data_IF_155288551227
#
_entry.id   IF_155288551227
#
_cell.length_a   1.000
_cell.length_b   1.000
_cell.length_c   1.000
_cell.angle_alpha   90.00
_cell.angle_beta   90.00
_cell.angle_gamma   90.00
#
_symmetry.space_group_name_H-M   'P 1'
#
loop_
_entity.id
_entity.type
_entity.pdbx_description
1 polymer ?
#
# COMPACT_ATOMS: atom_id res chain seq x y z
N UNK A 1 -39.48 16.53 -45.46
CA UNK A 1 -40.42 17.60 -46.11
C UNK A 1 -41.62 17.72 -45.49
N UNK A 2 -42.10 17.50 -44.13
CA UNK A 2 -43.13 18.20 -43.38
C UNK A 2 -42.98 18.72 -41.91
N UNK A 3 -43.03 20.26 -41.86
CA UNK A 3 -42.89 21.18 -41.10
C UNK A 3 -44.01 20.81 -39.83
N UNK A 4 -43.54 20.90 -38.74
CA UNK A 4 -44.62 20.95 -37.40
C UNK A 4 -44.30 21.39 -36.47
N UNK A 5 -44.91 22.34 -36.00
CA UNK A 5 -45.24 23.41 -34.83
C UNK A 5 -44.20 23.65 -33.89
N UNK A 6 -43.99 25.39 -34.00
CA UNK A 6 -43.51 25.95 -32.76
C UNK A 6 -44.67 26.04 -31.87
N UNK A 7 -44.59 25.55 -30.14
CA UNK A 7 -45.16 26.30 -28.69
C UNK A 7 -44.37 26.83 -28.18
N UNK A 8 -44.93 28.42 -28.33
CA UNK A 8 -44.44 29.15 -27.39
C UNK A 8 -44.36 29.24 -25.82
N UNK A 9 -43.97 28.62 -24.81
CA UNK A 9 -44.39 29.17 -23.66
C UNK A 9 -43.66 30.13 -23.03
N UNK A 10 -44.54 31.64 -22.87
CA UNK A 10 -44.16 32.44 -22.16
C UNK A 10 -44.33 32.91 -20.92
N UNK A 11 -43.16 33.10 -19.76
CA UNK A 11 -43.28 33.80 -18.83
C UNK A 11 -44.25 33.87 -18.07
N UNK A 12 -44.39 33.75 -16.45
CA UNK A 12 -44.45 34.25 -15.35
C UNK A 12 -44.04 33.76 -14.18
N UNK A 13 -43.82 35.26 -13.43
CA UNK A 13 -43.47 35.41 -11.99
C UNK A 13 -41.58 35.50 -11.88
N UNK A 14 -41.44 36.34 -10.76
CA UNK A 14 -41.44 37.28 -10.22
C UNK A 14 -40.62 38.10 -9.52
N UNK A 15 -40.18 39.29 -9.33
CA UNK A 15 -39.63 40.07 -8.78
C UNK A 15 -39.56 39.53 -7.13
N UNK A 16 -38.63 39.28 -6.44
CA UNK A 16 -38.40 39.13 -4.72
C UNK A 16 -36.76 39.50 -4.51
N UNK A 17 -36.41 41.18 -4.89
CA UNK A 17 -35.31 41.59 -4.35
C UNK A 17 -35.62 41.67 -2.80
N UNK A 18 -34.60 40.97 -1.94
CA UNK A 18 -34.47 40.96 -0.83
C UNK A 18 -33.38 41.20 -0.47
N UNK A 19 -32.71 42.66 -0.01
CA UNK A 19 -31.81 43.01 0.71
C UNK A 19 -30.95 42.41 1.76
N UNK A 20 -29.63 41.75 1.25
CA UNK A 20 -28.78 41.38 2.41
C UNK A 20 -27.48 41.71 2.25
N UNK A 21 -27.45 43.35 2.93
CA UNK A 21 -26.40 44.06 3.01
C UNK A 21 -25.80 43.84 4.32
N UNK A 22 -24.90 42.62 4.74
CA UNK A 22 -24.06 42.48 5.77
C UNK A 22 -22.19 42.90 5.53
N UNK A 23 -21.87 43.26 6.06
CA UNK A 23 -20.16 43.88 6.10
C UNK A 23 -19.73 42.87 6.17
N UNK A 24 -18.95 42.81 4.77
CA UNK A 24 -17.17 41.96 4.37
C UNK A 24 -16.43 42.76 5.18
N UNK A 25 -16.06 42.48 6.54
CA UNK A 25 -14.54 42.79 6.93
C UNK A 25 -13.32 42.70 6.09
N UNK A 26 -12.53 43.22 5.93
CA UNK A 26 -11.17 42.49 5.19
C UNK A 26 -9.89 42.46 6.17
N UNK A 27 -10.89 41.12 6.36
CA UNK A 27 -9.31 40.31 7.36
C UNK A 27 -8.30 40.02 6.51
N UNK A 28 -7.06 40.22 6.75
CA UNK A 28 -6.39 39.85 5.97
C UNK A 28 -6.24 38.52 6.00
N UNK A 29 -5.34 37.84 4.87
CA UNK A 29 -5.25 36.40 4.61
C UNK A 29 -4.12 35.96 5.97
N UNK A 30 -4.37 34.69 6.45
CA UNK A 30 -3.61 34.16 7.80
C UNK A 30 -1.92 34.13 6.86
N UNK A 31 -1.32 34.07 8.04
CA UNK A 31 -0.17 34.38 7.62
C UNK A 31 0.38 32.70 7.61
N UNK A 32 1.11 32.31 6.45
CA UNK A 32 1.38 30.84 5.65
C UNK A 32 2.12 30.02 7.07
N UNK A 33 2.79 31.09 8.24
CA UNK A 33 3.40 30.15 9.50
C UNK A 33 2.53 29.60 10.60
N UNK A 34 1.05 29.42 10.24
CA UNK A 34 0.15 28.49 11.15
C UNK A 34 0.36 26.94 10.94
N UNK A 35 1.18 26.08 11.10
CA UNK A 35 1.04 24.69 11.36
C UNK A 35 0.08 24.01 10.00
N UNK A 36 1.06 23.04 9.92
CA UNK A 36 0.79 21.35 9.58
C UNK A 36 0.02 20.77 10.91
N UNK A 37 -1.18 21.35 11.13
CA UNK A 37 -2.01 20.21 12.17
C UNK A 37 -1.61 18.97 11.09
N UNK A 38 -0.92 18.17 12.36
CA UNK A 38 -0.63 16.85 12.01
C UNK A 38 -2.25 16.60 12.26
N UNK A 39 -3.19 16.42 11.38
CA UNK A 39 -4.29 15.50 11.28
C UNK A 39 -3.50 14.39 12.27
N UNK A 40 -4.43 14.19 13.30
CA UNK A 40 -4.37 12.77 13.69
C UNK A 40 -4.33 12.15 12.90
N UNK A 41 -3.73 10.99 12.11
CA UNK A 41 -3.55 9.64 11.85
C UNK A 41 -3.90 9.15 13.19
N UNK A 42 -5.04 9.12 13.33
CA UNK A 42 -5.57 8.31 14.59
C UNK A 42 -4.83 7.23 14.59
N UNK A 43 -4.05 6.86 15.50
CA UNK A 43 -2.78 5.78 15.24
C UNK A 43 -3.71 4.38 15.87
N UNK A 44 -4.68 3.85 15.07
CA UNK A 44 -4.97 3.00 14.75
C UNK A 44 -4.20 1.94 15.88
N UNK A 45 -4.86 2.16 16.89
CA UNK A 45 -3.93 1.05 18.52
C UNK A 45 -3.81 0.45 17.87
N UNK A 46 -2.34 -0.24 17.65
CA UNK A 46 -1.83 -1.31 17.10
C UNK A 46 -2.41 -2.43 17.88
N UNK A 47 -3.24 -3.08 17.36
CA UNK A 47 -3.75 -4.01 18.06
C UNK A 47 -3.02 -4.75 18.74
N UNK A 48 -3.82 -5.03 20.30
CA UNK A 48 -3.64 -5.86 20.71
C UNK A 48 -3.45 -7.29 20.62
N UNK A 49 -2.56 -7.75 19.62
CA UNK A 49 -2.76 -9.17 18.52
C UNK A 49 -1.12 -9.39 18.56
N UNK A 50 -0.04 -9.96 19.52
CA UNK A 50 0.84 -10.31 19.36
C UNK A 50 0.54 -12.08 20.18
N UNK A 51 -0.11 -12.68 19.22
CA UNK A 51 -0.42 -14.28 20.73
C UNK A 51 0.14 -14.52 19.72
N UNK A 52 1.55 -15.33 19.39
CA UNK A 52 1.74 -16.38 18.55
C UNK A 52 1.49 -17.50 18.86
N UNK A 53 0.88 -17.71 20.33
CA UNK A 53 0.46 -19.04 20.28
C UNK A 53 -0.97 -19.52 20.12
N UNK A 54 -1.67 -18.38 19.23
CA UNK A 54 -2.83 -18.80 17.95
C UNK A 54 -2.19 -19.22 16.98
N UNK A 55 -0.88 -18.78 16.45
CA UNK A 55 -0.53 -19.79 15.29
C UNK A 55 0.36 -21.25 15.79
N UNK A 56 -0.32 -21.99 16.48
CA UNK A 56 0.24 -23.19 17.09
C UNK A 56 -0.12 -24.02 16.41
N UNK A 57 0.80 -25.34 15.97
CA UNK A 57 0.26 -26.48 15.85
C UNK A 57 0.95 -27.56 16.69
N UNK A 58 -0.25 -28.25 17.67
CA UNK A 58 -0.05 -29.20 18.98
C UNK A 58 0.51 -28.53 19.83
N UNK A 59 0.39 -27.17 19.73
CA UNK A 59 0.79 -26.48 21.50
C UNK A 59 2.22 -25.98 21.01
N UNK A 60 2.44 -26.31 19.64
CA UNK A 60 3.85 -25.93 19.27
C UNK A 60 3.72 -24.46 18.49
N UNK A 61 4.39 -23.06 19.16
CA UNK A 61 4.65 -21.90 18.01
C UNK A 61 5.36 -22.15 16.88
N UNK A 62 4.58 -22.21 15.86
CA UNK A 62 5.04 -21.66 14.60
C UNK A 62 6.36 -21.24 14.40
N UNK A 63 7.75 -21.65 14.16
CA UNK A 63 8.87 -20.72 14.03
C UNK A 63 8.67 -20.11 12.54
N UNK A 64 9.17 -18.95 13.25
CA UNK A 64 9.13 -18.30 11.92
C UNK A 64 10.77 -18.66 10.90
N UNK A 65 11.27 -18.93 10.90
CA UNK A 65 12.06 -19.93 10.09
C UNK A 65 11.47 -20.73 9.33
N UNK A 66 10.34 -20.62 9.34
CA UNK A 66 9.31 -21.85 8.39
C UNK A 66 9.24 -21.37 7.19
N UNK A 67 8.83 -19.91 7.52
CA UNK A 67 8.06 -18.99 6.35
C UNK A 67 9.38 -18.60 5.40
N UNK A 68 10.42 -18.23 5.64
CA UNK A 68 11.79 -17.88 5.53
C UNK A 68 12.88 -18.31 3.78
N UNK A 69 11.83 -19.93 4.00
CA UNK A 69 12.09 -20.99 2.90
C UNK A 69 10.61 -21.25 1.95
N UNK A 70 9.98 -20.46 2.16
CA UNK A 70 9.19 -20.26 0.31
C UNK A 70 9.46 -19.85 -0.43
N UNK A 71 9.49 -20.25 -1.50
CA UNK A 71 9.99 -19.64 -2.74
C UNK A 71 9.23 -19.22 -3.47
N UNK A 72 9.52 -17.73 -3.82
CA UNK A 72 8.85 -16.86 -4.59
C UNK A 72 7.96 -17.35 -5.66
N UNK A 73 8.37 -18.04 -6.34
CA UNK A 73 7.87 -19.41 -7.77
C UNK A 73 6.88 -20.35 -7.45
N UNK A 74 7.22 -20.79 -6.20
CA UNK A 74 5.48 -21.64 -5.75
C UNK A 74 4.03 -20.71 -5.43
N UNK A 75 3.72 -21.51 -6.18
CA UNK A 75 1.84 -20.87 -6.50
C UNK A 75 1.22 -20.85 -4.93
N UNK A 76 1.25 -21.79 -4.20
CA UNK A 76 0.99 -22.20 -3.01
C UNK A 76 2.12 -23.23 -2.10
N UNK A 77 2.71 -22.27 -1.74
CA UNK A 77 3.76 -22.38 -0.48
C UNK A 77 3.20 -23.54 0.24
N UNK A 78 4.11 -24.37 1.24
CA UNK A 78 3.25 -25.04 1.87
C UNK A 78 4.43 -24.73 2.72
N UNK A 79 4.24 -24.72 4.58
CA UNK A 79 5.16 -24.85 5.27
C UNK A 79 5.15 -25.30 6.51
N UNK A 80 6.12 -26.36 6.60
CA UNK A 80 6.13 -27.29 7.41
C UNK A 80 6.62 -26.51 8.81
N UNK A 81 6.02 -27.03 10.18
CA UNK A 81 5.95 -26.39 11.54
C UNK A 81 7.18 -26.69 12.00
N UNK A 82 8.08 -27.90 11.83
CA UNK A 82 8.39 -28.84 12.44
C UNK A 82 9.99 -28.97 11.64
N UNK A 83 10.83 -28.40 11.72
CA UNK A 83 12.44 -29.14 11.19
C UNK A 83 12.97 -27.54 10.45
N UNK A 84 12.10 -26.63 10.67
CA UNK A 84 12.22 -25.51 9.73
C UNK A 84 13.42 -24.90 9.44
N UNK A 85 14.17 -24.70 8.30
CA UNK A 85 15.17 -24.39 7.72
C UNK A 85 16.39 -25.34 8.57
N UNK A 86 16.61 -26.55 7.89
CA UNK A 86 17.86 -27.20 9.17
C UNK A 86 18.80 -26.77 8.41
N UNK A 87 19.55 -25.71 7.05
CA UNK A 87 20.34 -25.42 6.85
C UNK A 87 20.85 -23.86 7.44
N UNK A 88 20.15 -23.36 8.24
CA UNK A 88 20.00 -22.26 8.34
C UNK A 88 20.01 -22.09 10.15
N UNK A 89 21.27 -21.12 10.72
CA UNK A 89 21.88 -21.24 12.08
C UNK A 89 20.79 -19.92 12.39
N UNK A 90 20.20 -19.75 13.50
CA UNK A 90 19.62 -18.44 14.28
C UNK A 90 21.25 -17.94 14.55
N UNK A 91 20.94 -16.83 14.61
CA UNK A 91 21.66 -15.20 15.25
C UNK A 91 21.13 -14.72 16.52
N UNK A 92 20.23 -14.36 16.49
CA UNK A 92 19.19 -13.70 16.93
C UNK A 92 18.90 -14.23 18.64
N UNK A 93 18.88 -13.36 19.52
CA UNK A 93 18.63 -14.08 20.71
C UNK A 93 16.93 -13.83 20.86
N UNK A 94 15.74 -14.43 21.07
CA UNK A 94 14.22 -14.11 21.01
C UNK A 94 14.01 -13.10 21.68
N UNK A 95 15.14 -12.19 22.10
CA UNK A 95 14.82 -10.56 22.62
C UNK A 95 15.13 -9.70 21.53
N UNK A 96 16.04 -9.73 20.64
CA UNK A 96 16.35 -8.90 19.49
C UNK A 96 15.04 -8.88 18.32
N UNK A 97 14.37 -7.91 18.40
CA UNK A 97 13.33 -8.09 17.82
C UNK A 97 13.32 -7.77 16.42
N UNK A 98 14.25 -7.99 15.37
CA UNK A 98 14.82 -7.09 14.17
C UNK A 98 14.06 -6.46 13.28
N UNK A 99 12.47 -6.92 14.04
CA UNK A 99 11.31 -6.44 12.85
C UNK A 99 10.49 -5.28 13.64
N UNK A 100 11.26 -5.04 14.73
CA UNK A 100 10.24 -4.34 15.78
C UNK A 100 9.43 -4.71 16.51
N UNK A 101 8.60 -4.56 17.20
CA UNK A 101 7.61 -5.13 18.71
C UNK A 101 6.36 -6.11 17.64
N UNK A 102 5.43 -5.50 16.80
CA UNK A 102 4.54 -6.16 15.96
C UNK A 102 4.43 -7.57 15.54
N UNK A 103 6.02 -8.09 15.10
CA UNK A 103 6.39 -9.56 14.58
C UNK A 103 6.88 -10.18 15.74
N UNK A 104 6.68 -11.96 15.28
CA UNK A 104 7.09 -12.72 15.95
C UNK A 104 8.03 -13.03 15.04
N UNK A 105 9.43 -13.22 15.38
CA UNK A 105 10.65 -12.84 14.42
C UNK A 105 11.92 -13.35 14.69
N UNK A 106 12.90 -13.69 14.02
CA UNK A 106 14.20 -14.07 14.59
C UNK A 106 15.31 -13.80 13.22
N UNK A 107 16.72 -13.75 13.50
CA UNK A 107 17.43 -13.76 12.33
C UNK A 107 17.94 -15.03 11.95
N UNK A 108 18.76 -15.12 11.28
CA UNK A 108 19.62 -16.23 10.90
C UNK A 108 20.81 -15.73 9.90
N UNK A 109 21.48 -16.95 9.87
CA UNK A 109 22.79 -17.11 9.00
C UNK A 109 22.75 -18.52 8.48
N UNK A 110 23.28 -18.57 7.24
CA UNK A 110 23.28 -19.82 6.30
C UNK A 110 24.01 -20.75 7.15
N UNK A 111 23.93 -21.61 6.96
CA UNK A 111 25.39 -22.82 7.50
C UNK A 111 26.67 -23.02 5.76
N UNK A 112 26.22 -22.12 4.54
CA UNK A 112 27.40 -22.25 3.98
C UNK A 112 28.39 -21.46 3.98
N UNK A 113 29.51 -21.60 3.18
CA UNK A 113 30.84 -21.01 3.48
C UNK A 113 30.28 -19.29 3.01
N UNK A 114 29.01 -18.84 2.26
CA UNK A 114 28.66 -17.44 2.13
C UNK A 114 27.88 -17.23 3.52
N UNK A 115 28.28 -16.91 4.35
CA UNK A 115 27.50 -16.61 5.88
C UNK A 115 26.36 -14.96 5.05
N UNK A 116 25.48 -16.20 4.74
CA UNK A 116 24.07 -14.85 4.23
C UNK A 116 23.64 -14.39 5.76
N UNK A 117 23.11 -13.45 6.08
CA UNK A 117 22.25 -13.05 7.23
C UNK A 117 20.68 -12.82 6.52
N UNK A 118 19.86 -13.50 7.23
CA UNK A 118 18.64 -13.26 6.86
C UNK A 118 17.58 -12.86 8.12
N UNK A 119 16.66 -12.63 7.83
CA UNK A 119 15.46 -12.38 9.14
C UNK A 119 13.92 -13.09 8.47
N UNK A 120 13.02 -13.28 9.91
CA UNK A 120 12.09 -14.26 8.88
C UNK A 120 11.03 -13.54 10.31
N UNK A 121 9.64 -13.23 9.98
CA UNK A 121 9.04 -12.94 11.39
C UNK A 121 7.56 -12.98 10.04
N UNK A 122 6.52 -13.05 11.49
CA UNK A 122 5.38 -12.92 10.99
C UNK A 122 4.39 -12.60 12.38
N UNK A 123 3.03 -12.33 11.94
CA UNK A 123 2.26 -11.35 12.87
C UNK A 123 0.47 -12.40 12.55
N UNK A 124 0.25 -12.86 13.21
CA UNK A 124 -1.32 -13.38 13.41
C UNK A 124 -2.06 -12.61 13.35
N UNK A 125 -3.23 -12.25 12.39
CA UNK A 125 -4.06 -11.37 12.53
C UNK A 125 -5.39 -11.67 12.68
N UNK A 126 -5.82 -13.01 12.76
CA UNK A 126 -6.86 -12.97 13.02
C UNK A 126 -7.47 -14.40 12.38
N UNK A 127 -8.88 -14.61 12.65
CA UNK A 127 -9.39 -15.84 11.22
C UNK A 127 -10.08 -15.03 10.44
N UNK A 128 -10.07 -15.46 8.69
CA UNK A 128 -10.95 -14.26 8.18
C UNK A 128 -11.28 -15.65 7.12
N UNK A 129 -12.68 -15.72 6.99
CA UNK A 129 -13.36 -16.71 6.32
C UNK A 129 -13.10 -18.36 6.31
N UNK A 130 -12.20 -18.72 7.64
CA UNK A 130 -12.29 -19.75 8.13
C UNK A 130 -10.50 -20.40 8.01
N UNK A 131 -10.08 -19.01 7.52
CA UNK A 131 -8.66 -19.63 7.69
C UNK A 131 -8.00 -18.72 8.03
N UNK A 132 -6.41 -18.74 8.58
CA UNK A 132 -5.44 -18.21 9.20
C UNK A 132 -5.34 -17.06 8.53
N UNK A 133 -5.29 -15.82 8.87
CA UNK A 133 -4.70 -14.63 8.33
C UNK A 133 -3.52 -14.22 9.05
N UNK A 134 -2.31 -13.73 7.70
CA UNK A 134 -0.90 -14.22 8.55
C UNK A 134 -0.41 -13.34 7.86
N UNK A 135 0.46 -11.98 8.31
CA UNK A 135 1.22 -10.94 7.57
C UNK A 135 2.63 -11.59 7.84
N UNK A 136 3.41 -12.08 6.64
CA UNK A 136 4.93 -12.95 7.34
C UNK A 136 5.30 -11.40 6.49
N UNK A 137 6.53 -11.38 6.73
CA UNK A 137 7.88 -10.43 6.81
C UNK A 137 9.31 -11.33 6.53
N UNK A 138 10.47 -11.15 5.69
CA UNK A 138 11.01 -11.72 5.43
C UNK A 138 12.54 -10.72 4.77
N UNK A 139 13.77 -11.09 4.66
CA UNK A 139 14.85 -10.58 4.32
C UNK A 139 15.96 -12.33 3.76
N UNK A 140 16.40 -12.11 2.87
CA UNK A 140 17.39 -13.87 2.72
C UNK A 140 18.82 -13.36 2.11
N UNK A 141 18.90 -11.92 3.27
CA UNK A 141 20.05 -11.38 3.11
C UNK A 141 21.17 -10.57 2.42
N UNK A 142 19.69 -9.97 1.27
CA UNK A 142 20.02 -9.15 0.24
C UNK A 142 20.02 -7.68 1.26
N UNK A 143 19.57 -6.90 0.26
CA UNK A 143 18.63 -5.41 0.41
C UNK A 143 17.18 -5.25 0.80
N UNK A 144 16.64 -6.40 0.01
CA UNK A 144 15.38 -6.35 0.17
C UNK A 144 14.51 -7.41 0.94
N UNK A 145 13.58 -6.38 1.25
CA UNK A 145 12.34 -6.86 2.07
C UNK A 145 11.19 -6.81 2.01
N UNK A 146 11.23 -8.58 2.14
CA UNK A 146 9.65 -8.77 1.33
C UNK A 146 8.67 -8.94 2.71
N UNK A 147 7.06 -9.10 2.17
CA UNK A 147 6.09 -9.29 3.15
C UNK A 147 5.35 -9.34 2.02
N UNK A 148 4.17 -10.71 2.86
CA UNK A 148 3.11 -11.03 2.18
C UNK A 148 2.50 -11.67 2.97
N UNK A 149 1.12 -11.13 2.67
CA UNK A 149 -0.35 -11.09 3.72
C UNK A 149 -0.72 -12.70 3.63
N UNK A 150 -0.85 -13.44 3.75
CA UNK A 150 -1.68 -14.87 3.10
C UNK A 150 -2.89 -15.12 4.33
N UNK A 151 -3.55 -16.10 3.51
CA UNK A 151 -4.82 -16.65 4.34
C UNK A 151 -4.33 -18.39 4.30
N UNK A 152 -3.81 -18.67 5.78
CA UNK A 152 -3.50 -20.16 5.98
C UNK A 152 -4.36 -21.19 6.14
N UNK A 153 -4.01 -22.34 5.23
CA UNK A 153 -4.97 -23.48 6.17
C UNK A 153 -3.91 -24.80 7.07
N UNK A 154 -4.83 -25.18 7.86
CA UNK A 154 -3.78 -26.67 8.83
C UNK A 154 -4.41 -27.45 8.20
N UNK A 155 -3.01 -28.37 7.05
CA UNK A 155 -3.15 -29.98 6.85
C UNK A 155 -3.23 -30.76 7.65
N UNK A 156 -3.53 -30.56 8.92
CA UNK A 156 -3.60 -31.89 10.33
C UNK A 156 -2.37 -32.93 10.71
N UNK A 157 -1.16 -32.81 9.64
CA UNK A 157 -0.08 -33.52 9.25
C UNK A 157 1.08 -32.43 10.07
N UNK A 158 0.66 -31.46 10.43
CA UNK A 158 1.97 -30.64 10.82
C UNK A 158 2.41 -29.60 10.00
N UNK A 159 1.63 -29.90 9.02
CA UNK A 159 2.18 -28.26 8.01
C UNK A 159 1.04 -27.52 7.82
N UNK A 160 1.16 -26.42 7.74
CA UNK A 160 0.42 -25.11 7.05
C UNK A 160 0.28 -25.06 5.72
N UNK A 161 -1.14 -25.07 4.81
CA UNK A 161 -0.55 -24.65 3.46
C UNK A 161 -1.47 -22.91 3.16
N UNK A 162 -1.19 -22.73 2.07
CA UNK A 162 -1.64 -21.56 1.27
C UNK A 162 -2.43 -21.71 0.67
N UNK A 163 -3.91 -21.05 1.25
CA UNK A 163 -4.93 -21.58 0.87
C UNK A 163 -5.29 -19.94 -0.19
N UNK A 164 -4.58 -18.41 0.17
CA UNK A 164 -4.53 -17.44 -0.92
C UNK A 164 -3.45 -16.44 -0.60
N UNK A 165 -2.86 -16.09 -1.26
CA UNK A 165 -2.09 -14.85 -1.28
C UNK A 165 -2.89 -13.34 -1.45
N UNK A 166 -2.94 -12.96 -0.35
CA UNK A 166 -3.89 -11.61 -0.88
C UNK A 166 -3.48 -10.22 -1.25
N UNK A 167 -1.98 -10.48 -0.73
CA UNK A 167 -1.04 -9.32 -1.15
C UNK A 167 0.46 -9.60 -0.79
N UNK A 168 1.55 -9.11 -1.83
CA UNK A 168 2.95 -9.41 -1.65
C UNK A 168 3.62 -8.63 -2.53
N UNK A 169 5.04 -8.10 -1.96
CA UNK A 169 5.63 -7.18 -2.53
C UNK A 169 7.34 -7.33 -1.45
N UNK A 170 8.60 -5.97 -2.52
CA UNK A 170 8.92 -5.92 -1.60
C UNK A 170 9.05 -4.28 -1.69
N UNK A 171 9.47 -4.26 -0.02
CA UNK A 171 9.13 -2.72 0.25
C UNK A 171 8.28 -1.63 -0.09
N UNK A 172 8.60 -0.86 -0.92
CA UNK A 172 7.99 0.08 -2.12
C UNK A 172 7.44 -0.41 -3.24
N UNK A 173 8.13 -1.44 -3.76
CA UNK A 173 7.18 -2.23 -4.79
C UNK A 173 6.33 -3.14 -4.12
N UNK A 174 5.02 -2.50 -3.47
CA UNK A 174 4.20 -3.20 -3.38
C UNK A 174 4.05 -4.12 -2.02
N UNK A 175 5.20 -3.76 -1.20
CA UNK A 175 5.05 -4.24 0.39
C UNK A 175 4.03 -3.91 0.99
N UNK A 176 3.67 -5.05 1.66
CA UNK A 176 2.52 -5.01 3.08
C UNK A 176 2.80 -4.02 4.13
N UNK A 177 1.90 -3.08 4.51
CA UNK A 177 2.18 -2.13 5.90
C UNK A 177 0.60 -2.19 6.50
N UNK A 178 0.88 -1.98 7.59
CA UNK A 178 -1.08 -2.14 8.82
C UNK A 178 -1.55 -2.80 8.46
N UNK A 179 -1.41 -4.14 7.81
CA UNK A 179 -2.62 -5.09 8.33
C UNK A 179 -2.75 -5.26 9.38
N UNK A 180 -4.20 -5.82 9.31
CA UNK A 180 -5.28 -6.03 10.54
C UNK A 180 -6.65 -6.25 10.55
N UNK A 181 -6.91 -7.27 11.49
CA UNK A 181 -8.67 -7.59 11.37
C UNK A 181 -8.98 -6.79 12.35
N UNK A 182 -10.38 -6.14 12.18
CA UNK A 182 -11.71 -5.26 13.00
C UNK A 182 -12.71 -5.48 12.58
N UNK A 183 -13.41 -6.52 13.53
CA UNK A 183 -14.69 -6.94 13.63
C UNK A 183 -15.06 -7.77 11.72
N UNK A 184 -13.76 -8.27 11.66
CA UNK A 184 -14.01 -9.46 10.91
C UNK A 184 -13.85 -8.55 9.29
N UNK A 185 -13.34 -7.44 9.25
CA UNK A 185 -12.63 -6.67 7.68
C UNK A 185 -11.33 -6.93 7.90
N UNK A 186 -10.55 -7.46 6.87
CA UNK A 186 -9.42 -7.59 6.66
C UNK A 186 -8.93 -6.01 6.33
N UNK A 187 -8.25 -5.27 6.69
CA UNK A 187 -7.68 -3.55 6.46
C UNK A 187 -5.77 -3.86 6.41
N UNK A 188 -5.66 -3.53 5.45
CA UNK A 188 -4.13 -3.86 5.00
C UNK A 188 -3.86 -2.60 4.09
N UNK A 189 -2.31 -1.76 4.03
CA UNK A 189 -1.84 -1.03 3.31
C UNK A 189 -1.03 -1.50 2.35
N UNK A 190 -0.79 -1.57 0.84
CA UNK A 190 0.34 -1.58 0.33
C UNK A 190 1.53 -0.19 -0.32
N UNK A 191 2.38 -0.16 0.18
CA UNK A 191 3.28 1.00 -0.61
C UNK A 191 3.30 0.67 -1.50
N UNK A 192 3.27 1.55 -2.36
CA UNK A 192 3.53 1.88 -3.92
C UNK A 192 4.47 2.83 -4.31
N UNK A 193 4.90 2.59 -5.75
CA UNK A 193 6.04 3.57 -6.67
C UNK A 193 4.92 4.38 -7.56
N UNK A 194 5.44 5.25 -8.18
CA UNK A 194 5.43 6.21 -9.26
C UNK A 194 4.27 5.37 -10.51
N UNK A 195 5.21 4.01 -10.76
CA UNK A 195 4.78 3.50 -11.44
C UNK A 195 3.28 2.73 -11.46
N UNK A 196 3.63 1.76 -9.80
CA UNK A 196 2.03 1.25 -9.40
C UNK A 196 1.21 2.41 -9.34
N UNK A 197 1.08 3.30 -8.56
CA UNK A 197 -0.16 4.21 -8.84
C UNK A 197 -0.75 4.24 -10.08
N UNK A 198 -0.19 4.30 -11.39
CA UNK A 198 -0.80 3.89 -12.60
C UNK A 198 -1.49 3.10 -12.61
N UNK A 199 -0.97 1.58 -12.43
CA UNK A 199 -1.65 0.40 -12.55
C UNK A 199 -2.68 -0.32 -11.23
N UNK A 200 -2.39 0.76 -10.31
CA UNK A 200 -3.73 0.73 -9.23
C UNK A 200 -5.22 0.74 -10.03
N UNK A 201 -5.31 1.22 -11.21
CA UNK A 201 -6.74 1.27 -11.85
C UNK A 201 -7.13 0.28 -12.24
N UNK A 202 -6.90 -0.99 -12.43
CA UNK A 202 -7.52 -2.51 -11.87
C UNK A 202 -7.20 -3.23 -13.57
N UNK A 203 -6.49 -2.87 -14.37
CA UNK A 203 -6.43 -3.14 -15.84
C UNK A 203 -4.62 -2.62 -16.20
N UNK A 204 -4.06 -3.87 -16.18
CA UNK A 204 -2.28 -4.16 -16.30
C UNK A 204 -2.34 -4.19 -18.24
N UNK A 205 -3.10 -3.90 -18.49
CA UNK A 205 -3.86 -3.95 -20.40
C UNK A 205 -3.71 -2.51 -20.10
N UNK A 206 -3.96 -1.53 -19.71
CA UNK A 206 -4.09 -0.26 -20.29
C UNK A 206 -3.38 -0.36 -21.08
N UNK A 207 -3.12 0.63 -22.20
CA UNK A 207 -2.14 0.98 -23.60
C UNK A 207 -1.32 1.88 -22.68
N UNK A 208 -1.95 3.20 -22.13
CA UNK A 208 -0.81 3.79 -21.25
C UNK A 208 0.01 3.38 -20.78
N UNK A 209 0.15 2.15 -19.76
CA UNK A 209 0.91 1.84 -19.40
C UNK A 209 1.96 1.19 -20.17
N UNK A 210 1.76 0.89 -21.41
CA UNK A 210 2.61 0.52 -22.44
C UNK A 210 3.64 1.41 -22.76
N UNK A 211 3.07 3.22 -22.56
CA UNK A 211 3.91 4.10 -22.92
C UNK A 211 5.19 3.97 -22.77
N UNK A 212 6.32 4.60 -23.48
CA UNK A 212 7.58 4.98 -23.08
C UNK A 212 7.94 5.81 -21.89
N UNK A 213 6.41 6.69 -21.92
CA UNK A 213 6.51 7.83 -20.46
C UNK A 213 6.27 7.13 -18.90
N UNK A 214 5.15 6.25 -19.43
CA UNK A 214 4.46 5.69 -18.44
C UNK A 214 6.03 4.71 -17.46
N UNK A 215 6.48 3.59 -18.72
CA UNK A 215 7.69 3.10 -18.48
C UNK A 215 9.02 4.00 -17.81
N UNK A 216 9.07 5.20 -18.34
CA UNK A 216 10.22 5.97 -17.53
C UNK A 216 9.25 5.95 -15.77
N UNK A 217 8.70 5.96 -15.25
CA UNK A 217 8.07 6.51 -14.22
C UNK A 217 9.01 5.35 -13.12
N UNK A 218 9.36 5.75 -11.90
CA UNK A 218 10.48 4.81 -10.53
C UNK A 218 9.46 3.62 -10.50
N UNK A 219 10.19 2.33 -10.49
CA UNK A 219 9.20 1.16 -10.03
C UNK A 219 10.46 0.80 -9.03
N UNK A 220 10.91 1.25 -8.05
CA UNK A 220 12.40 0.22 -7.30
C UNK A 220 11.88 0.25 -5.74
N UNK A 221 12.28 -0.82 -5.31
CA UNK A 221 11.88 -1.41 -3.96
C UNK A 221 12.43 -0.01 -2.37
N UNK A 222 12.86 1.08 -3.39
CA UNK A 222 13.09 2.28 -2.46
C UNK A 222 12.46 3.77 -2.79
N UNK A 223 11.46 3.55 -3.70
CA UNK A 223 10.91 4.60 -4.44
C UNK A 223 9.65 4.49 -4.19
N UNK A 224 9.50 4.57 -2.64
CA UNK A 224 7.98 4.87 -2.25
C UNK A 224 7.59 6.30 -1.97
N UNK A 225 6.78 6.07 -3.03
CA UNK A 225 5.18 7.79 -3.01
C UNK A 225 4.43 7.65 -2.34
N UNK A 226 3.52 6.98 -1.73
CA UNK A 226 2.33 6.25 -1.20
C UNK A 226 1.74 5.18 -0.71
N UNK A 227 1.00 5.04 0.05
CA UNK A 227 0.08 3.49 0.59
C UNK A 227 -0.94 3.70 0.13
N UNK A 228 -1.17 3.00 -0.80
CA UNK A 228 -2.67 1.98 -1.47
C UNK A 228 -3.06 1.56 -0.25
N UNK A 229 -4.66 1.72 -0.03
CA UNK A 229 -5.71 1.27 0.69
C UNK A 229 -6.07 -0.17 0.37
N UNK A 230 -6.67 -0.81 1.05
CA UNK A 230 -7.33 -2.02 0.82
C UNK A 230 -8.62 -2.43 2.14
N UNK A 231 -9.58 -2.76 1.60
CA UNK A 231 -10.55 -3.96 2.80
C UNK A 231 -10.93 -4.84 2.06
N UNK A 232 -10.57 -5.88 2.90
CA UNK A 232 -10.85 -7.63 2.19
C UNK A 232 -10.10 -7.94 0.88
N UNK A 233 -9.39 -6.85 0.60
CA UNK A 233 -8.95 -7.02 -0.40
C UNK A 233 -9.28 -6.08 -1.95
N UNK A 234 -10.26 -5.51 -1.31
CA UNK A 234 -10.78 -4.19 -2.42
C UNK A 234 -10.19 -2.81 -1.90
N UNK A 235 -9.63 -2.22 -3.42
CA UNK A 235 -8.75 -0.87 -2.96
C UNK A 235 -9.92 0.34 -2.46
N UNK A 236 -9.69 1.09 -1.36
CA UNK A 236 -10.96 2.01 -1.06
C UNK A 236 -9.83 3.65 -1.04
N UNK A 237 -8.81 3.56 -1.26
CA UNK A 237 -7.99 4.77 -1.57
C UNK A 237 -6.30 5.14 -1.68
N UNK A 238 -5.98 6.00 -1.40
CA UNK A 238 -4.66 6.08 -1.41
C UNK A 238 -4.32 6.79 -0.70
N UNK A 239 -2.69 7.20 0.16
CA UNK A 239 -2.48 8.37 0.92
C UNK A 239 -1.09 8.32 0.45
N UNK A 240 -0.76 9.44 0.19
CA UNK A 240 0.39 10.11 -0.09
C UNK A 240 0.95 10.26 0.66
N UNK A 241 2.43 10.33 1.61
CA UNK A 241 3.17 10.23 2.45
C UNK A 241 4.84 11.18 1.91
N UNK A 242 4.66 12.79 1.94
CA UNK A 242 6.19 13.20 1.57
C UNK A 242 7.50 12.90 3.09
N UNK A 243 6.87 12.13 3.89
CA UNK A 243 7.61 11.97 4.90
C UNK A 243 8.30 10.42 5.17
N UNK A 244 7.92 9.81 3.92
CA UNK A 244 8.58 8.29 3.83
C UNK A 244 9.87 8.82 3.40
N UNK A 245 10.73 7.68 4.17
CA UNK A 245 12.41 8.49 3.75
C UNK A 245 12.72 8.27 2.81
N UNK A 246 12.11 8.06 1.58
CA UNK A 246 12.76 8.22 0.12
C UNK A 246 11.84 9.28 -0.56
N UNK A 247 10.65 9.87 -0.24
CA UNK A 247 10.12 10.68 -0.59
C UNK A 247 10.87 12.35 -0.74
N UNK A 248 10.75 12.31 -2.50
CA UNK A 248 10.62 13.44 -2.72
C UNK A 248 11.74 14.70 -2.92
N UNK A 249 12.65 14.59 -1.42
CA UNK A 249 13.23 15.79 -0.64
C UNK A 249 14.78 14.89 -1.26
N UNK A 250 14.74 13.83 -1.42
CA UNK A 250 16.53 13.19 -1.75
C UNK A 250 16.82 12.58 -3.35
N UNK A 251 15.80 12.58 -4.23
CA UNK A 251 16.38 12.00 -5.31
C UNK A 251 17.14 12.78 -5.64
N UNK A 252 18.47 11.61 -6.74
CA UNK A 252 18.97 12.21 -7.61
C UNK A 252 18.20 11.95 -8.80
N UNK A 253 17.50 12.57 -9.30
CA UNK A 253 16.58 13.25 -10.17
C UNK A 253 17.33 12.31 -11.43
N UNK A 254 17.29 11.34 -12.40
CA UNK A 254 17.53 11.95 -13.76
C UNK A 254 17.14 13.08 -14.45
N UNK A 255 17.82 14.27 -14.93
CA UNK A 255 17.48 15.64 -14.81
C UNK A 255 16.59 15.99 -16.07
N UNK A 256 16.68 14.32 -17.29
CA UNK A 256 16.00 14.30 -18.53
C UNK A 256 14.66 13.38 -18.51
N UNK A 257 14.25 13.50 -17.48
CA UNK A 257 12.67 12.54 -17.00
C UNK A 257 11.70 13.31 -16.82
N UNK A 258 11.33 13.92 -17.77
CA UNK A 258 10.09 15.00 -18.17
C UNK A 258 8.75 13.92 -17.47
N UNK A 259 8.65 13.21 -17.34
CA UNK A 259 7.47 12.17 -16.98
C UNK A 259 7.25 12.20 -15.43
N UNK A 260 8.37 11.67 -14.82
CA UNK A 260 8.71 11.73 -13.18
C UNK A 260 8.57 13.27 -12.98
N UNK A 261 9.38 14.38 -13.38
CA UNK A 261 9.61 15.47 -12.93
C UNK A 261 7.46 15.80 -12.88
N UNK A 262 6.97 16.07 -13.81
CA UNK A 262 5.57 16.45 -14.15
C UNK A 262 4.69 15.30 -12.97
N UNK A 263 5.03 13.76 -12.73
CA UNK A 263 3.97 13.61 -12.10
C UNK A 263 4.41 13.93 -10.31
N UNK A 264 5.52 14.05 -10.25
CA UNK A 264 6.08 14.66 -9.08
C UNK A 264 5.37 16.06 -8.43
N UNK A 265 5.51 17.15 -9.50
CA UNK A 265 4.62 18.21 -8.95
C UNK A 265 3.36 18.30 -9.41
N UNK A 266 2.62 17.08 -9.93
CA UNK A 266 1.29 17.04 -9.76
C UNK A 266 1.07 16.77 -8.08
N UNK A 267 1.78 15.78 -7.80
CA UNK A 267 1.24 14.88 -6.60
C UNK A 267 1.79 16.17 -5.59
N UNK A 268 2.87 16.95 -5.36
CA UNK A 268 2.80 18.06 -4.59
C UNK A 268 1.58 18.81 -4.25
N UNK A 269 1.06 19.40 -5.64
CA UNK A 269 -0.19 20.19 -5.71
C UNK A 269 -1.50 19.43 -4.78
N UNK A 270 -1.78 18.15 -4.81
CA UNK A 270 -2.24 17.30 -5.06
C UNK A 270 -2.58 17.15 -2.84
N UNK A 271 -1.09 16.52 -2.69
CA UNK A 271 -0.83 16.57 -1.21
C UNK A 271 -1.00 18.21 -0.39
N UNK A 272 -1.24 19.18 -0.55
CA UNK A 272 -1.60 20.38 -0.63
C UNK A 272 -2.81 20.88 -0.54
N UNK A 273 -3.37 20.21 -1.26
CA UNK A 273 -4.96 20.79 -1.27
C UNK A 273 -6.11 19.69 -0.66
N UNK A 274 -5.12 18.40 -0.96
CA UNK A 274 -6.20 16.81 -0.45
C UNK A 274 -5.67 16.38 1.12
N UNK A 275 -4.80 17.28 1.62
CA UNK A 275 -3.86 16.54 3.03
C UNK A 275 -3.42 15.44 2.65
N UNK A 276 -3.09 14.62 1.43
CA UNK A 276 -2.52 13.43 1.09
C UNK A 276 -3.41 12.48 0.73
N UNK A 277 -4.75 12.20 1.21
CA UNK A 277 -6.04 11.12 0.75
C UNK A 277 -6.41 11.54 -0.13
N UNK A 278 -6.76 10.80 -1.33
CA UNK A 278 -7.85 10.35 -2.10
C UNK A 278 -8.27 9.24 -2.03
N UNK A 279 -9.80 9.26 -1.98
CA UNK A 279 -10.47 8.05 -2.08
C UNK A 279 -10.34 7.60 -3.41
N UNK A 280 -11.22 6.52 -3.40
CA UNK A 280 -11.42 5.83 -5.31
C UNK A 280 -11.85 6.93 -6.05
N UNK A 281 -12.94 7.63 -6.09
CA UNK A 281 -13.51 8.64 -7.48
C UNK A 281 -12.37 9.57 -7.29
N UNK A 282 -11.72 10.11 -6.12
CA UNK A 282 -10.85 11.16 -6.45
C UNK A 282 -9.70 10.92 -6.85
N UNK A 283 -9.11 9.28 -7.03
CA UNK A 283 -7.90 9.18 -7.65
C UNK A 283 -8.11 8.42 -8.56
N UNK A 284 -9.22 8.19 -9.15
CA UNK A 284 -9.84 7.98 -10.90
C UNK A 284 -9.28 8.95 -11.58
N UNK A 285 -9.80 10.09 -10.83
CA UNK A 285 -10.12 11.37 -11.84
C UNK A 285 -8.17 12.08 -11.52
N UNK A 286 -7.29 11.74 -10.71
CA UNK A 286 -6.25 12.24 -10.54
C UNK A 286 -5.25 11.03 -11.40
N UNK A 287 -5.61 9.66 -11.47
CA UNK A 287 -5.04 8.97 -12.67
C UNK A 287 -5.53 9.26 -14.10
N UNK A 288 -6.59 10.55 -14.74
CA UNK A 288 -7.01 10.45 -15.56
C UNK A 288 -5.73 12.26 -15.84
N UNK A 289 -5.20 12.77 -15.00
CA UNK A 289 -5.07 13.79 -15.07
C UNK A 289 -3.49 13.50 -15.63
N UNK A 290 -2.48 12.87 -14.49
CA UNK A 290 -0.98 12.65 -14.83
C UNK A 290 -1.32 11.99 -15.77
N UNK A 291 -2.47 10.95 -16.62
CA UNK A 291 -2.21 10.13 -18.32
C UNK A 291 -2.41 11.38 -19.08
N UNK A 292 -3.10 12.19 -18.87
CA UNK A 292 -3.35 13.22 -20.03
C UNK A 292 -2.43 14.71 -20.19
N UNK A 293 -1.62 14.88 -18.85
CA UNK A 293 -0.84 16.31 -18.72
C UNK A 293 0.79 15.57 -18.67
N UNK A 294 1.09 14.85 -18.10
CA UNK A 294 1.76 13.97 -17.92
C UNK A 294 2.60 12.82 -18.72
N UNK A 295 1.68 12.01 -19.70
CA UNK A 295 2.01 11.10 -20.01
C UNK A 295 1.91 11.31 -21.36
N UNK A 296 0.86 12.52 -21.88
CA UNK A 296 0.45 13.08 -22.97
C UNK A 296 -0.64 11.51 -23.36
N UNK A 297 -0.96 10.96 -22.70
CA UNK A 297 -1.87 9.84 -23.36
C UNK A 297 -3.67 10.26 -23.02
N UNK A 298 -4.51 10.51 -24.35
CA UNK A 298 -6.11 10.70 -24.43
C UNK A 298 -6.85 9.80 -24.82
N UNK A 299 -7.59 8.89 -23.90
CA UNK A 299 -8.77 7.85 -24.64
C UNK A 299 -9.13 8.57 -26.40
N UNK A 300 -8.81 7.57 -27.11
CA UNK A 300 -9.50 7.80 -28.28
C UNK A 300 -8.57 8.20 -29.24
N UNK A 301 -7.15 8.67 -29.16
CA UNK A 301 -6.29 8.67 -30.45
C UNK A 301 -5.42 7.64 -30.73
#
# INVERSE_FOLDING_TARGET
MKRTTILLIAAVFGLGATLFLLQGQKTAPPSPDTALQENPVDSVQAPAGQDPVKLSINGQIVDPLCFALASAEQEKPSYPVTDCAPDLVRTSKEEDRPMGEQFYGTTYESRSDEAVRGMAGYRYLGDLNGHKAVWIVENSGGSGVFSTLSLLDYEGDGTLSTYEILASGDRCNGGVADAGIVDGTLSYMRDVTPYDILALTGNPERPVLQTENAQQLPACAACCYARAHYENGDFTGIQFDLRLPQGFAGKTYREDNNAEKCFDDLIKVHIEENKGYLDVLAFESFIKEIETVCLGYSEGE
#
